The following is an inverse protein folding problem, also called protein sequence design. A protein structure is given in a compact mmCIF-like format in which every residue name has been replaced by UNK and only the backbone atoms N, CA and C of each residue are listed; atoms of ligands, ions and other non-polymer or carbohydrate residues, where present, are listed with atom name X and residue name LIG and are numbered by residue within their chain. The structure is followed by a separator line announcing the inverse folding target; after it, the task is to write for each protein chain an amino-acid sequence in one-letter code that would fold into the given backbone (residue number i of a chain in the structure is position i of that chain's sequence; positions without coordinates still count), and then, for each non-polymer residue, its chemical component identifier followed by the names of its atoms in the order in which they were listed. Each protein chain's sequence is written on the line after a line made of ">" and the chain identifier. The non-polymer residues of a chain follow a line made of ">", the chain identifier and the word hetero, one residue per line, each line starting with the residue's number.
data_IF_382172167852
#
_entry.id   IF_382172167852
#
_cell.length_a   1.000
_cell.length_b   1.000
_cell.length_c   1.000
_cell.angle_alpha   90.00
_cell.angle_beta   90.00
_cell.angle_gamma   90.00
#
_symmetry.space_group_name_H-M   'P 1'
#
loop_
_entity.id
_entity.type
_entity.pdbx_description
1 polymer ?
#
# COMPACT_ATOMS: atom_id res chain seq x y z
N UNK A 1 -4.20 -11.38 -11.67
CA UNK A 1 -5.33 -10.29 -12.35
C UNK A 1 -6.69 -10.91 -12.23
N UNK A 2 -7.75 -10.37 -11.97
CA UNK A 2 -8.89 -10.47 -12.10
C UNK A 2 -9.72 -11.13 -12.70
N UNK A 3 -10.48 -11.89 -13.21
CA UNK A 3 -11.40 -11.87 -14.47
C UNK A 3 -11.68 -11.44 -15.22
N UNK A 4 -12.03 -9.82 -14.35
CA UNK A 4 -12.56 -8.61 -15.35
C UNK A 4 -11.41 -7.87 -15.35
N UNK A 5 -10.11 -8.47 -15.15
CA UNK A 5 -9.04 -7.39 -15.52
C UNK A 5 -8.25 -6.44 -14.43
N UNK A 6 -9.03 -6.83 -13.06
CA UNK A 6 -8.46 -6.18 -11.73
C UNK A 6 -7.24 -6.45 -11.46
N UNK A 7 -6.35 -5.26 -11.05
CA UNK A 7 -5.05 -5.40 -10.37
C UNK A 7 -5.50 -5.09 -8.75
N UNK A 8 -4.55 -5.79 -8.37
CA UNK A 8 -4.37 -5.44 -6.62
C UNK A 8 -3.07 -3.88 -6.60
N UNK A 9 -3.35 -3.42 -6.08
CA UNK A 9 -2.69 -2.20 -5.46
C UNK A 9 -1.84 -2.87 -4.14
N UNK A 10 -0.15 -2.15 -4.14
CA UNK A 10 0.61 -3.00 -3.27
C UNK A 10 0.84 -1.74 -2.94
N UNK A 11 0.81 -1.13 -1.29
CA UNK A 11 0.96 -0.68 -0.39
C UNK A 11 2.03 -1.37 0.77
N UNK A 12 3.13 -0.09 0.59
CA UNK A 12 4.34 -0.39 1.79
C UNK A 12 4.53 0.75 2.70
N UNK A 13 4.78 0.32 4.23
CA UNK A 13 4.93 1.45 4.96
C UNK A 13 6.35 0.83 5.26
N UNK A 14 7.27 1.96 5.36
CA UNK A 14 8.87 1.87 6.09
C UNK A 14 9.37 2.75 6.85
N UNK A 15 10.57 2.37 7.73
CA UNK A 15 11.08 3.44 8.41
C UNK A 15 11.85 4.14 7.56
N UNK A 16 11.66 5.77 8.40
CA UNK A 16 12.79 6.87 7.35
C UNK A 16 13.10 7.65 8.81
N UNK A 17 14.40 8.29 7.99
CA UNK A 17 14.79 9.15 9.14
C UNK A 17 14.83 10.55 8.49
N UNK A 18 14.47 11.66 9.58
CA UNK A 18 13.99 13.17 9.05
C UNK A 18 15.73 13.13 8.42
N UNK A 19 15.13 14.33 7.28
CA UNK A 19 16.34 15.22 7.06
C UNK A 19 17.02 16.29 8.20
N UNK A 20 16.58 16.24 8.70
CA UNK A 20 16.56 17.43 10.08
C UNK A 20 16.98 16.80 11.01
N UNK A 21 17.25 15.83 11.30
CA UNK A 21 18.02 14.67 12.16
C UNK A 21 19.02 16.01 12.93
N UNK A 22 19.21 15.42 14.06
CA UNK A 22 20.28 15.92 15.10
C UNK A 22 21.23 14.52 15.18
N UNK A 23 20.79 13.50 15.19
CA UNK A 23 21.28 11.98 15.33
C UNK A 23 21.20 11.12 14.85
N UNK A 24 21.87 11.60 13.11
CA UNK A 24 21.70 10.46 11.80
C UNK A 24 22.38 9.32 12.00
N UNK A 25 23.10 9.10 12.77
CA UNK A 25 24.20 7.85 12.55
C UNK A 25 23.34 7.35 13.66
N UNK A 26 22.89 7.51 14.78
CA UNK A 26 21.91 6.66 15.97
C UNK A 26 20.86 6.24 15.56
N UNK A 27 19.81 7.13 14.19
CA UNK A 27 18.51 6.95 13.96
C UNK A 27 18.91 5.72 13.14
N UNK A 28 20.10 5.87 12.43
CA UNK A 28 20.11 4.75 11.06
C UNK A 28 20.69 3.65 11.78
N UNK A 29 21.70 3.36 13.08
CA UNK A 29 21.52 2.06 14.00
C UNK A 29 20.33 1.28 14.32
N UNK A 30 19.07 2.48 14.97
CA UNK A 30 18.17 2.24 15.33
C UNK A 30 17.08 1.63 14.15
N UNK A 31 16.88 1.87 12.85
CA UNK A 31 16.29 1.36 11.79
C UNK A 31 16.83 -0.07 11.52
N UNK A 32 18.23 -0.09 11.16
CA UNK A 32 18.84 -1.52 10.89
C UNK A 32 18.30 -2.60 12.19
N UNK A 33 18.61 -2.11 13.23
CA UNK A 33 18.05 -2.73 14.45
C UNK A 33 15.93 -3.11 14.58
N UNK A 34 15.27 -1.93 13.93
CA UNK A 34 13.99 -2.14 13.29
C UNK A 34 13.72 -3.51 12.54
N UNK A 35 14.68 -3.24 11.73
CA UNK A 35 14.46 -3.71 10.19
C UNK A 35 15.52 -5.11 10.07
N UNK A 36 16.08 -5.80 10.76
CA UNK A 36 16.62 -6.99 11.12
C UNK A 36 15.90 -7.93 11.06
N UNK A 37 15.71 -9.70 10.84
CA UNK A 37 14.95 -10.25 10.66
C UNK A 37 14.39 -10.85 11.98
N UNK A 38 14.90 -10.80 12.77
CA UNK A 38 14.56 -11.10 14.55
C UNK A 38 13.30 -9.84 14.74
N UNK A 39 13.68 -8.77 14.30
CA UNK A 39 12.99 -7.60 14.89
C UNK A 39 11.34 -8.02 14.02
N UNK A 40 11.56 -7.88 12.70
CA UNK A 40 10.67 -8.24 12.03
C UNK A 40 9.77 -10.06 12.43
N UNK A 41 10.30 -10.37 12.35
CA UNK A 41 9.79 -11.96 13.20
C UNK A 41 8.98 -11.57 14.87
N UNK A 42 9.20 -10.68 15.36
CA UNK A 42 8.56 -9.90 16.45
C UNK A 42 7.37 -9.45 15.99
N UNK A 43 7.56 -8.51 15.07
CA UNK A 43 6.81 -7.79 14.26
C UNK A 43 5.56 -8.82 13.60
N UNK A 44 5.78 -9.67 13.23
CA UNK A 44 4.60 -10.95 12.37
C UNK A 44 4.32 -11.23 13.05
N UNK A 45 4.67 -11.60 14.58
CA UNK A 45 3.96 -12.38 15.39
C UNK A 45 2.59 -11.52 16.41
N UNK A 46 2.60 -10.47 16.00
CA UNK A 46 1.72 -9.81 16.30
C UNK A 46 -0.12 -9.89 15.44
N UNK A 47 0.11 -10.56 14.28
CA UNK A 47 -0.69 -11.07 13.26
C UNK A 47 -1.25 -9.93 12.62
N UNK A 48 -0.99 -8.53 13.17
CA UNK A 48 -0.89 -7.23 12.69
C UNK A 48 -0.33 -7.18 11.28
N UNK A 49 0.64 -7.35 10.48
CA UNK A 49 1.13 -7.02 9.43
C UNK A 49 1.64 -8.07 8.46
N UNK A 50 1.28 -7.98 7.30
CA UNK A 50 2.34 -8.80 6.42
C UNK A 50 3.53 -8.11 6.26
N UNK A 51 4.85 -9.61 6.72
CA UNK A 51 5.91 -8.99 6.70
C UNK A 51 6.43 -8.24 5.31
N UNK A 52 7.00 -7.48 5.13
CA UNK A 52 8.23 -6.51 4.20
C UNK A 52 9.40 -7.58 3.64
N UNK A 53 10.03 -8.39 4.79
CA UNK A 53 10.99 -9.22 4.72
C UNK A 53 10.62 -10.95 4.01
N UNK A 54 11.07 -10.87 2.70
CA UNK A 54 10.83 -11.98 2.20
C UNK A 54 11.16 -13.61 2.94
N UNK A 55 12.23 -13.41 3.62
CA UNK A 55 12.51 -14.71 4.38
C UNK A 55 11.57 -14.93 5.55
N UNK A 56 10.96 -13.64 5.92
CA UNK A 56 9.68 -13.78 7.21
C UNK A 56 8.91 -14.25 6.85
N UNK A 57 8.20 -13.42 5.23
CA UNK A 57 6.56 -13.96 4.89
C UNK A 57 6.93 -15.11 4.55
N UNK A 58 8.06 -15.98 4.59
CA UNK A 58 7.75 -17.36 3.71
C UNK A 58 8.36 -18.22 5.07
N UNK A 59 8.22 -17.79 6.25
CA UNK A 59 8.53 -18.17 7.41
C UNK A 59 7.10 -18.84 8.08
N UNK A 60 7.23 -19.84 8.75
CA UNK A 60 5.96 -20.46 10.21
C UNK A 60 5.43 -19.37 10.65
N UNK A 61 6.38 -18.33 11.33
CA UNK A 61 6.03 -17.16 11.92
C UNK A 61 4.42 -16.35 11.02
N UNK A 62 5.04 -16.72 9.69
CA UNK A 62 3.34 -15.81 8.64
C UNK A 62 3.16 -16.71 8.59
N UNK A 63 3.01 -18.00 8.13
CA UNK A 63 2.36 -18.82 7.24
C UNK A 63 1.84 -20.26 8.35
N UNK A 64 1.86 -19.72 9.39
CA UNK A 64 1.40 -20.76 10.53
C UNK A 64 -0.36 -21.17 10.65
N UNK A 65 -0.99 -21.73 9.93
CA UNK A 65 -2.44 -22.55 9.59
C UNK A 65 -3.20 -22.31 10.87
N UNK A 66 -2.49 -22.37 12.21
CA UNK A 66 -3.03 -22.82 13.37
C UNK A 66 -3.11 -21.47 13.53
N UNK A 67 -2.81 -20.49 13.44
CA UNK A 67 -2.92 -19.18 13.75
C UNK A 67 -3.43 -18.15 12.81
N UNK A 68 -5.03 -17.46 13.31
CA UNK A 68 -5.79 -16.44 11.94
C UNK A 68 -4.79 -15.23 11.48
N UNK A 69 -5.07 -15.32 10.15
CA UNK A 69 -5.68 -16.17 9.25
C UNK A 69 -5.21 -17.18 8.43
N UNK A 70 -6.16 -18.33 8.79
CA UNK A 70 -5.47 -19.98 8.05
C UNK A 70 -4.94 -19.60 6.93
N UNK A 71 -5.05 -18.76 6.26
CA UNK A 71 -4.28 -18.63 5.15
C UNK A 71 -3.64 -17.58 4.22
N UNK A 72 -2.75 -16.73 5.35
CA UNK A 72 -1.83 -15.46 5.39
C UNK A 72 -1.17 -16.14 3.96
N UNK A 73 -1.06 -16.82 3.40
CA UNK A 73 -0.18 -17.14 2.25
C UNK A 73 -0.82 -16.04 1.12
N UNK A 74 -2.11 -16.52 1.29
CA UNK A 74 -2.33 -15.25 0.21
C UNK A 74 -2.36 -14.07 0.22
N UNK A 75 -1.55 -13.75 1.29
CA UNK A 75 -0.70 -12.45 0.53
C UNK A 75 0.71 -11.90 0.38
N UNK A 76 1.05 -13.36 -0.06
CA UNK A 76 2.11 -13.42 -0.18
C UNK A 76 2.33 -13.12 -1.75
N UNK A 77 1.45 -14.15 -2.05
CA UNK A 77 1.53 -14.68 -3.69
C UNK A 77 0.58 -13.98 -4.20
N UNK A 78 0.08 -12.86 -3.68
CA UNK A 78 -0.92 -11.48 -4.84
C UNK A 78 0.31 -10.93 -5.03
N UNK A 79 1.52 -10.60 -4.50
CA UNK A 79 2.38 -9.19 -4.49
C UNK A 79 3.14 -9.44 -5.88
N UNK A 80 3.51 -10.46 -6.72
CA UNK A 80 4.02 -10.30 -7.77
C UNK A 80 3.21 -10.28 -9.01
N UNK A 81 2.08 -10.51 -8.65
CA UNK A 81 0.62 -9.57 -9.55
C UNK A 81 0.17 -8.66 -9.13
N UNK A 82 0.28 -8.14 -7.95
CA UNK A 82 0.10 -6.40 -8.02
C UNK A 82 1.05 -5.56 -8.69
N UNK A 83 0.14 -4.35 -8.39
CA UNK A 83 1.20 -2.75 -8.83
C UNK A 83 1.12 -2.36 -7.69
N UNK A 84 2.73 -1.71 -7.07
CA UNK A 84 2.76 -0.74 -6.35
C UNK A 84 1.57 0.89 -6.99
N UNK A 85 1.42 1.53 -5.67
CA UNK A 85 0.43 2.24 -5.69
C UNK A 85 1.47 3.51 -6.59
N UNK A 86 1.01 4.20 -7.34
CA UNK A 86 1.87 5.21 -7.73
C UNK A 86 1.66 7.21 -6.93
N UNK A 87 2.60 6.71 -5.86
CA UNK A 87 2.25 7.83 -5.26
C UNK A 87 3.34 9.04 -5.54
N UNK A 88 2.90 9.56 -6.71
CA UNK A 88 4.01 11.39 -7.20
C UNK A 88 3.40 12.19 -5.79
N UNK A 89 4.09 13.04 -6.40
CA UNK A 89 4.22 15.03 -5.43
C UNK A 89 2.91 15.35 -4.99
N UNK A 90 2.11 15.33 -5.90
CA UNK A 90 0.59 15.22 -6.29
C UNK A 90 -0.65 14.19 -6.36
N UNK A 91 -0.01 13.07 -4.95
CA UNK A 91 -0.88 12.19 -5.16
C UNK A 91 -2.23 12.56 -4.41
N UNK A 92 -2.09 13.37 -3.21
CA UNK A 92 -3.35 13.62 -2.70
C UNK A 92 -4.32 14.49 -3.36
N UNK A 93 -3.58 15.26 -4.41
CA UNK A 93 -4.67 16.61 -5.12
C UNK A 93 -5.66 15.83 -5.74
N UNK A 94 -4.51 14.27 -6.42
CA UNK A 94 -5.49 13.49 -7.70
C UNK A 94 -6.60 12.86 -6.91
N UNK A 95 -6.29 12.19 -5.88
CA UNK A 95 -6.91 11.73 -4.99
C UNK A 95 -8.11 12.14 -4.41
N UNK A 96 -8.09 13.34 -3.81
CA UNK A 96 -9.61 13.94 -3.41
C UNK A 96 -10.08 14.81 -4.67
N UNK A 97 -9.50 15.26 -5.76
CA UNK A 97 -10.52 15.21 -6.81
C UNK A 97 -11.16 14.13 -7.49
N UNK A 98 -10.85 12.80 -7.20
CA UNK A 98 -11.48 11.60 -7.24
C UNK A 98 -12.51 11.79 -6.74
N UNK A 99 -12.13 11.93 -5.64
CA UNK A 99 -13.08 10.80 -4.28
C UNK A 99 -14.14 11.93 -4.13
N UNK A 100 -14.35 13.32 -4.47
CA UNK A 100 -15.42 14.72 -4.43
C UNK A 100 -15.82 14.10 -5.85
N UNK A 101 -15.79 13.99 -6.77
CA UNK A 101 -16.05 13.76 -8.30
C UNK A 101 -17.03 12.39 -8.40
N UNK A 102 -16.62 11.64 -7.58
CA UNK A 102 -17.13 10.15 -7.61
C UNK A 102 -18.19 10.10 -6.15
N UNK A 103 -18.25 10.75 -5.22
CA UNK A 103 -19.54 11.39 -4.52
C UNK A 103 -20.72 10.79 -5.10
N UNK A 104 -21.33 11.52 -5.97
CA UNK A 104 -23.05 11.35 -6.78
C UNK A 104 -22.73 9.63 -7.30
N UNK A 105 -21.75 8.92 -7.48
CA UNK A 105 -21.67 7.92 -7.95
C UNK A 105 -21.80 7.00 -6.56
N UNK A 106 -21.51 7.24 -5.71
CA UNK A 106 -21.46 6.48 -4.31
C UNK A 106 -22.97 6.59 -3.93
N UNK A 107 -23.52 7.81 -3.63
CA UNK A 107 -24.72 8.11 -3.17
C UNK A 107 -25.41 7.59 -4.10
N UNK A 108 -25.23 6.78 -5.63
CA UNK A 108 -26.51 6.15 -6.49
C UNK A 108 -27.31 7.61 -7.17
N UNK A 109 -26.92 8.55 -7.01
CA UNK A 109 -27.67 9.40 -7.85
C UNK A 109 -27.05 9.91 -9.34
N UNK A 110 -25.47 9.30 -9.62
CA UNK A 110 -25.33 9.48 -10.80
C UNK A 110 -25.00 8.39 -10.79
N UNK A 111 -24.80 7.88 -12.42
CA UNK A 111 -23.85 7.10 -13.27
C UNK A 111 -22.46 7.22 -13.03
N UNK A 112 -21.73 5.72 -13.50
CA UNK A 112 -20.27 5.94 -13.72
C UNK A 112 -19.70 6.96 -14.89
N UNK A 113 -20.79 6.79 -15.81
CA UNK A 113 -20.74 7.15 -17.22
C UNK A 113 -20.96 8.84 -16.91
N UNK A 114 -21.90 9.24 -16.10
CA UNK A 114 -22.10 10.61 -16.12
C UNK A 114 -21.21 11.39 -14.97
N UNK A 115 -20.65 10.55 -14.20
CA UNK A 115 -19.61 10.91 -13.28
C UNK A 115 -18.22 11.32 -13.75
N UNK A 116 -18.03 10.26 -14.44
CA UNK A 116 -16.81 10.10 -14.85
C UNK A 116 -16.58 10.50 -16.61
N UNK A 117 -16.10 11.91 -16.78
CA UNK A 117 -16.44 12.51 -17.96
C UNK A 117 -15.62 13.14 -18.76
N UNK A 118 -15.53 13.96 -19.96
CA UNK A 118 -14.56 14.19 -20.47
C UNK A 118 -13.70 15.48 -19.32
N UNK A 119 -14.34 15.95 -19.14
CA UNK A 119 -13.84 16.73 -18.31
C UNK A 119 -13.24 16.92 -16.94
N UNK A 120 -13.81 15.83 -16.15
CA UNK A 120 -13.15 14.92 -14.93
C UNK A 120 -11.73 14.32 -15.61
N UNK A 121 -11.81 14.00 -16.46
CA UNK A 121 -10.35 13.04 -17.03
C UNK A 121 -9.15 13.99 -17.57
N UNK A 122 -10.01 15.37 -18.32
CA UNK A 122 -8.57 16.26 -18.59
C UNK A 122 -8.08 17.02 -17.42
N UNK A 123 -9.05 16.97 -16.13
CA UNK A 123 -8.44 17.57 -14.80
C UNK A 123 -7.68 16.77 -14.43
N UNK A 124 -7.96 15.41 -14.66
CA UNK A 124 -6.94 14.62 -13.73
C UNK A 124 -5.70 14.18 -14.89
N UNK A 125 -5.60 14.17 -15.79
CA UNK A 125 -4.63 14.42 -16.98
C UNK A 125 -3.46 15.31 -16.87
N UNK A 126 -3.85 16.28 -16.47
CA UNK A 126 -3.51 17.77 -16.23
C UNK A 126 -2.30 17.55 -14.77
N UNK A 127 -3.18 17.14 -13.98
CA UNK A 127 -2.71 16.91 -12.51
C UNK A 127 -1.16 15.68 -12.67
N UNK A 128 -1.86 14.54 -13.05
CA UNK A 128 -0.41 13.30 -13.80
C UNK A 128 0.68 13.76 -14.28
N UNK A 129 0.35 15.11 -15.22
CA UNK A 129 1.95 15.59 -15.40
C UNK A 129 2.46 16.35 -14.83
N UNK A 130 2.21 16.96 -13.77
CA UNK A 130 3.29 17.77 -12.91
C UNK A 130 3.76 17.19 -11.84
#
# INVERSE_FOLDING_TARGET
>A
RGKAGSIVDCDTSGWAISSSSQHPKEAWRLIKFLANKKSAERFTQSGLIVPARIDVANSEVFLNKNIPPKNSKVFVDIIPDSMPTPVTGNYQEITDTLNTALEPLWNGKKTAKEVVDKDLILQLNQKLKK
#
